data_IF_145968760534
#
_entry.id   IF_145968760534
#
_cell.length_a   1.000
_cell.length_b   1.000
_cell.length_c   1.000
_cell.angle_alpha   90.00
_cell.angle_beta   90.00
_cell.angle_gamma   90.00
#
_symmetry.space_group_name_H-M   'P 1'
#
loop_
_entity.id
_entity.type
_entity.pdbx_description
1 polymer ?
#
# COMPACT_ATOMS: atom_id res chain seq x y z
N UNK A 1 6.57 -12.94 6.57
CA UNK A 1 6.34 -14.09 5.56
C UNK A 1 5.07 -14.59 4.96
N UNK A 2 4.80 -14.21 3.78
CA UNK A 2 3.08 -14.54 3.31
C UNK A 2 3.63 -16.05 1.97
N UNK A 3 2.40 -16.86 2.09
CA UNK A 3 2.18 -17.75 1.31
C UNK A 3 0.82 -18.58 0.92
N UNK A 4 0.28 -18.15 -0.16
CA UNK A 4 -0.72 -18.39 -0.69
C UNK A 4 -0.97 -19.17 -2.19
N UNK A 5 -1.80 -19.99 -2.38
CA UNK A 5 -2.43 -20.65 -3.70
C UNK A 5 -2.50 -19.34 -4.77
N UNK A 6 -2.06 -20.00 -6.07
CA UNK A 6 -2.04 -19.02 -7.20
C UNK A 6 -3.26 -18.75 -7.33
N UNK A 7 -4.60 -19.82 -7.20
CA UNK A 7 -5.90 -19.12 -7.55
C UNK A 7 -6.72 -19.75 -6.55
N UNK A 8 -7.68 -18.73 -6.17
CA UNK A 8 -7.79 -17.36 -6.89
C UNK A 8 -7.21 -16.70 -6.07
N UNK A 9 -6.75 -15.56 -7.22
CA UNK A 9 -6.03 -14.26 -7.00
C UNK A 9 -6.48 -12.90 -5.77
N UNK A 10 -7.90 -12.98 -5.59
CA UNK A 10 -7.91 -12.45 -4.76
C UNK A 10 -7.58 -12.63 -3.25
N UNK A 11 -6.86 -13.64 -2.90
CA UNK A 11 -7.04 -13.64 -1.27
C UNK A 11 -5.37 -13.04 -1.36
N UNK A 12 -4.27 -13.18 -2.32
CA UNK A 12 -2.95 -12.36 -2.58
C UNK A 12 -3.42 -11.17 -2.62
N UNK A 13 -4.31 -10.49 -3.17
CA UNK A 13 -4.41 -9.23 -3.48
C UNK A 13 -5.36 -8.63 -1.87
N UNK A 14 -6.18 -9.60 -1.19
CA UNK A 14 -6.31 -8.65 -0.16
C UNK A 14 -5.38 -8.33 0.54
N UNK A 15 -4.44 -9.81 0.94
CA UNK A 15 -2.89 -9.38 1.55
C UNK A 15 -2.37 -8.54 1.60
N UNK A 16 -2.17 -8.57 0.40
CA UNK A 16 -1.22 -7.35 -0.48
C UNK A 16 -1.28 -6.07 -0.06
N UNK A 17 -3.19 -5.75 -0.64
CA UNK A 17 -3.46 -4.23 0.24
C UNK A 17 -3.29 -4.17 1.48
N UNK A 18 -3.73 -5.14 2.52
CA UNK A 18 -3.53 -4.91 3.87
C UNK A 18 -2.05 -4.58 3.98
N UNK A 19 -0.91 -5.33 3.69
CA UNK A 19 0.55 -5.29 3.97
C UNK A 19 1.02 -3.92 3.14
N UNK A 20 0.34 -3.28 2.40
CA UNK A 20 0.60 -1.91 1.53
C UNK A 20 0.18 -0.35 2.57
N UNK A 21 -0.90 -1.03 3.07
CA UNK A 21 -1.42 0.21 4.12
C UNK A 21 -0.86 0.10 4.89
N UNK A 22 -0.80 -0.86 5.50
CA UNK A 22 0.64 -0.65 6.86
C UNK A 22 1.68 -0.30 6.94
N UNK A 23 2.24 0.23 5.40
CA UNK A 23 3.70 0.93 5.03
C UNK A 23 4.76 -0.55 5.01
N UNK A 24 4.30 -1.89 4.70
CA UNK A 24 4.84 -2.85 4.77
C UNK A 24 5.91 -2.64 3.10
N UNK A 25 7.30 -2.99 3.25
CA UNK A 25 8.35 -2.90 2.04
C UNK A 25 7.98 -4.52 1.58
N UNK A 26 7.86 -4.38 0.21
CA UNK A 26 8.40 -5.97 0.28
C UNK A 26 9.73 -6.43 -0.15
N UNK A 27 10.21 -7.39 0.16
CA UNK A 27 11.58 -7.62 -0.04
C UNK A 27 11.79 -8.84 -0.50
N UNK A 28 11.33 -9.79 -0.99
CA UNK A 28 11.09 -10.69 -1.87
C UNK A 28 9.71 -11.08 -2.33
N UNK A 29 9.32 -12.16 -3.12
CA UNK A 29 8.43 -12.85 -3.62
C UNK A 29 7.45 -13.51 -1.88
N UNK A 30 6.50 -13.28 -1.95
CA UNK A 30 5.97 -13.41 -0.32
C UNK A 30 6.61 -13.12 0.89
N UNK A 31 7.79 -12.40 0.86
CA UNK A 31 8.23 -11.74 2.52
C UNK A 31 8.32 -10.17 2.06
N UNK A 32 8.00 -9.39 3.47
CA UNK A 32 7.31 -8.16 3.42
C UNK A 32 8.21 -8.26 4.88
N UNK A 33 8.62 -6.47 4.47
CA UNK A 33 9.43 -5.74 5.96
C UNK A 33 8.17 -4.94 6.14
N UNK A 34 8.20 -4.85 7.77
CA UNK A 34 7.57 -3.68 8.65
C UNK A 34 8.51 -3.26 9.60
N UNK A 35 8.56 -2.10 10.38
CA UNK A 35 9.09 -1.19 10.98
C UNK A 35 8.70 -2.42 12.70
N UNK A 36 9.29 -2.96 13.45
CA UNK A 36 8.86 -3.25 14.72
C UNK A 36 7.98 -2.33 15.34
N UNK A 37 7.19 -2.10 16.18
CA UNK A 37 6.22 -1.81 17.05
C UNK A 37 4.76 -2.19 16.75
N UNK A 38 4.32 -1.82 18.15
CA UNK A 38 3.02 -1.95 18.67
C UNK A 38 1.87 -1.27 17.51
N UNK A 39 2.04 -0.18 16.78
CA UNK A 39 1.32 0.47 16.29
C UNK A 39 0.91 -0.47 14.58
N UNK A 40 2.02 -1.60 14.81
CA UNK A 40 1.83 -2.13 13.17
C UNK A 40 1.40 -3.75 13.66
N UNK A 41 0.73 -3.82 14.50
CA UNK A 41 0.70 -4.57 15.32
C UNK A 41 -1.30 -5.20 14.61
N UNK A 42 -1.96 -4.37 14.42
CA UNK A 42 -3.57 -5.22 13.80
C UNK A 42 -3.46 -5.15 12.69
N UNK A 43 -2.60 -4.77 11.25
CA UNK A 43 -2.32 -5.06 10.19
C UNK A 43 -1.70 -6.51 10.06
N UNK A 44 -0.38 -6.36 10.94
CA UNK A 44 -0.23 -8.09 11.18
C UNK A 44 -0.75 -9.37 11.04
N UNK A 45 -2.34 -8.63 12.39
CA UNK A 45 -3.24 -9.59 12.27
C UNK A 45 -4.29 -9.65 11.49
N UNK A 46 -4.53 -8.61 10.72
CA UNK A 46 -6.19 -8.84 9.76
C UNK A 46 -4.94 -9.41 8.36
N UNK A 47 -3.50 -9.16 8.23
CA UNK A 47 -2.95 -9.89 7.75
C UNK A 47 -2.63 -11.48 7.31
N UNK A 48 -2.81 -12.03 8.56
CA UNK A 48 -2.50 -13.23 8.91
C UNK A 48 -3.96 -13.95 8.80
N UNK A 49 -4.98 -13.20 9.22
CA UNK A 49 -6.61 -13.26 9.07
C UNK A 49 -6.95 -13.84 7.63
N UNK A 50 -6.57 -12.74 7.06
CA UNK A 50 -6.62 -12.80 5.11
C UNK A 50 -5.87 -13.96 5.18
N UNK A 51 -4.69 -14.39 5.08
CA UNK A 51 -4.01 -15.23 4.73
C UNK A 51 -4.92 -16.72 4.80
N UNK A 52 -5.38 -16.94 5.93
CA UNK A 52 -5.86 -18.24 6.94
C UNK A 52 -7.16 -18.08 5.73
N UNK A 53 -7.84 -17.33 5.37
CA UNK A 53 -9.43 -17.07 4.84
C UNK A 53 -8.62 -17.72 3.13
N UNK A 54 -7.51 -17.54 3.11
CA UNK A 54 -7.03 -17.78 1.14
C UNK A 54 -6.31 -19.22 1.69
N UNK A 55 -6.68 -20.62 2.81
CA UNK A 55 -6.02 -21.46 3.49
C UNK A 55 -4.31 -21.65 2.83
N UNK A 56 -3.65 -20.09 3.08
CA UNK A 56 -2.57 -19.71 3.09
C UNK A 56 -1.36 -19.88 4.76
N UNK A 57 -0.37 -19.98 4.29
CA UNK A 57 0.60 -19.43 5.61
C UNK A 57 0.85 -18.50 5.75
N UNK A 58 1.21 -17.75 7.16
CA UNK A 58 1.99 -16.61 7.25
C UNK A 58 2.65 -16.78 8.78
N UNK A 59 3.78 -15.78 8.63
CA UNK A 59 5.10 -16.09 9.89
C UNK A 59 5.29 -14.75 9.56
N UNK A 60 5.30 -14.20 10.90
CA UNK A 60 5.91 -12.71 11.62
C UNK A 60 7.28 -13.67 12.09
N UNK A 61 8.36 -13.22 11.59
CA UNK A 61 10.02 -13.16 12.10
C UNK A 61 10.53 -11.84 12.74
N UNK A 62 10.63 -11.42 13.45
CA UNK A 62 11.44 -10.42 14.38
C UNK A 62 13.18 -10.74 13.97
N UNK A 63 13.33 -9.50 12.73
CA UNK A 63 14.68 -9.63 12.38
C UNK A 63 15.11 -7.95 12.77
N UNK A 64 17.11 -8.10 13.23
CA UNK A 64 18.12 -6.97 13.32
C UNK A 64 18.99 -6.93 11.98
N UNK A 65 19.62 -5.84 11.46
CA UNK A 65 20.73 -5.98 10.52
C UNK A 65 21.97 -6.59 11.32
N UNK A 66 22.45 -6.82 10.94
CA UNK A 66 24.17 -7.41 11.69
C UNK A 66 24.58 -6.46 11.31
N UNK A 67 24.88 -5.42 10.57
CA UNK A 67 25.60 -4.20 10.26
C UNK A 67 25.36 -3.30 9.75
N UNK A 68 25.81 -2.21 10.23
CA UNK A 68 25.58 -0.51 9.60
C UNK A 68 25.02 -0.33 7.92
N UNK A 69 25.53 -1.24 7.36
CA UNK A 69 25.20 -1.41 5.95
C UNK A 69 24.36 -2.23 5.55
N UNK A 70 23.67 -3.21 6.74
CA UNK A 70 22.31 -3.52 6.56
C UNK A 70 21.44 -3.02 6.91
N UNK A 71 21.69 -2.28 7.83
CA UNK A 71 20.85 -1.08 8.68
C UNK A 71 20.37 0.10 7.78
N UNK A 72 21.17 0.40 6.78
CA UNK A 72 21.26 1.46 5.90
C UNK A 72 20.63 1.07 4.41
N UNK A 73 20.70 -0.03 3.88
CA UNK A 73 20.29 -1.08 3.28
C UNK A 73 18.40 -0.82 3.51
N UNK A 74 18.04 -1.22 4.73
CA UNK A 74 16.82 -1.30 5.24
C UNK A 74 15.93 0.08 5.47
N UNK A 75 16.63 1.27 5.60
CA UNK A 75 16.11 1.95 5.95
C UNK A 75 15.72 2.76 4.61
N UNK A 76 16.75 3.02 3.53
CA UNK A 76 16.63 3.23 2.14
C UNK A 76 15.57 2.72 1.09
N UNK A 77 15.58 1.27 1.45
CA UNK A 77 14.51 0.65 1.08
C UNK A 77 12.63 1.17 1.59
N UNK A 78 12.81 1.48 3.09
CA UNK A 78 11.82 2.55 3.21
C UNK A 78 11.60 3.76 2.83
N UNK A 79 12.47 4.46 2.71
CA UNK A 79 12.66 5.63 2.56
C UNK A 79 12.05 5.84 1.17
N UNK A 80 12.58 5.33 0.31
CA UNK A 80 12.46 5.27 -1.38
C UNK A 80 11.02 4.80 -1.42
N UNK A 81 10.37 3.74 -0.76
CA UNK A 81 8.97 3.46 -1.04
C UNK A 81 7.97 4.53 -0.46
N UNK A 82 8.11 5.40 0.37
CA UNK A 82 8.01 6.45 1.04
C UNK A 82 7.20 7.29 -0.03
N UNK A 83 8.78 7.51 -0.77
CA UNK A 83 9.44 8.68 -1.57
C UNK A 83 8.88 8.53 -3.13
N UNK A 84 8.37 7.52 -3.19
CA UNK A 84 7.37 7.28 -4.93
C UNK A 84 6.14 7.13 -4.33
N UNK A 85 5.56 6.73 -3.20
CA UNK A 85 4.03 6.61 -2.78
C UNK A 85 3.78 8.26 -2.94
N UNK A 86 4.61 9.38 -2.50
CA UNK A 86 4.31 10.63 -2.25
C UNK A 86 4.47 11.21 -3.65
N UNK A 87 5.30 10.59 -4.61
CA UNK A 87 5.26 11.49 -6.04
C UNK A 87 3.92 10.75 -6.32
N UNK A 88 3.34 9.42 -6.36
CA UNK A 88 2.02 9.00 -6.70
C UNK A 88 1.26 9.70 -6.30
N UNK A 89 1.08 10.40 -5.21
CA UNK A 89 0.41 11.02 -4.48
C UNK A 89 0.31 12.87 -4.71
N UNK A 90 1.19 13.30 -5.01
CA UNK A 90 1.69 14.65 -5.83
C UNK A 90 0.99 14.79 -7.64
N UNK A 91 1.02 13.34 -7.94
CA UNK A 91 0.61 13.59 -9.23
C UNK A 91 -1.29 13.01 -9.83
N UNK A 92 -1.35 13.21 -8.55
CA UNK A 92 -2.82 12.41 -8.90
C UNK A 92 -3.26 13.61 -8.10
N UNK A 93 -2.77 14.02 -6.61
CA UNK A 93 -3.29 16.03 -6.88
C UNK A 93 -3.28 16.65 -8.19
N UNK A 94 -2.62 16.55 -9.09
CA UNK A 94 -1.99 17.55 -9.81
C UNK A 94 -3.13 17.29 -11.10
N UNK A 95 -3.54 16.13 -11.26
CA UNK A 95 -4.26 15.49 -12.48
C UNK A 95 -5.94 15.94 -11.36
N UNK A 96 -6.38 16.04 -10.35
CA UNK A 96 -7.45 16.30 -10.03
C UNK A 96 -7.60 17.60 -10.09
N UNK A 97 -6.32 18.62 -9.65
CA UNK A 97 -6.22 20.09 -10.24
C UNK A 97 -6.77 20.23 -12.01
N UNK A 98 -5.93 19.52 -12.72
CA UNK A 98 -6.12 20.14 -13.75
C UNK A 98 -7.88 19.37 -14.50
N UNK A 99 -8.06 18.77 -13.73
CA UNK A 99 -9.36 18.26 -14.54
C UNK A 99 -10.61 19.32 -13.86
N UNK A 100 -10.52 19.45 -12.38
CA UNK A 100 -11.78 20.74 -12.44
C UNK A 100 -11.29 21.95 -12.90
N UNK A 101 -10.04 22.54 -13.29
CA UNK A 101 -9.91 23.38 -14.72
C UNK A 101 -10.16 23.16 -15.72
N UNK A 102 -10.39 21.91 -16.38
CA UNK A 102 -10.85 21.63 -17.84
C UNK A 102 -12.30 21.56 -17.50
N UNK A 103 -12.77 21.30 -16.65
CA UNK A 103 -14.72 21.07 -16.40
C UNK A 103 -15.02 22.79 -16.25
N UNK A 104 -14.75 23.26 -15.28
CA UNK A 104 -14.73 24.47 -15.22
C UNK A 104 -14.65 25.50 -16.48
N UNK A 105 -13.82 25.42 -17.58
CA UNK A 105 -13.25 25.89 -19.05
C UNK A 105 -14.03 25.72 -19.68
N UNK A 106 -14.91 24.54 -19.61
CA UNK A 106 -16.02 23.89 -20.73
C UNK A 106 -17.26 24.27 -19.97
N UNK A 107 -18.25 24.83 -18.66
CA UNK A 107 -18.92 24.79 -18.34
C UNK A 107 -19.56 23.70 -18.04
N UNK A 108 -18.79 23.01 -17.73
CA UNK A 108 -19.15 21.23 -17.46
C UNK A 108 -19.77 21.25 -15.89
N UNK A 109 -20.65 21.99 -15.52
CA UNK A 109 -21.71 21.77 -14.33
C UNK A 109 -22.27 20.68 -14.09
N UNK A 110 -22.19 18.98 -14.13
CA UNK A 110 -23.26 18.38 -13.89
C UNK A 110 -23.36 17.51 -12.40
N UNK A 111 -24.38 17.21 -12.40
CA UNK A 111 -23.95 15.93 -10.80
C UNK A 111 -23.02 15.19 -11.43
N UNK A 112 -23.07 14.64 -12.35
CA UNK A 112 -22.57 13.70 -12.50
C UNK A 112 -20.91 13.92 -12.24
N UNK A 113 -20.52 14.93 -13.31
CA UNK A 113 -19.08 15.34 -12.71
C UNK A 113 -18.77 15.49 -11.65
N UNK A 114 -19.38 16.17 -10.55
CA UNK A 114 -19.71 16.43 -8.86
C UNK A 114 -19.74 14.84 -8.76
N UNK A 115 -20.42 14.15 -8.75
CA UNK A 115 -19.73 12.62 -8.28
C UNK A 115 -18.57 12.25 -8.22
N UNK A 116 -18.02 12.14 -9.90
CA UNK A 116 -16.45 11.78 -10.20
C UNK A 116 -15.85 12.39 -9.37
N UNK A 117 -15.76 13.84 -8.91
CA UNK A 117 -14.69 14.43 -8.39
C UNK A 117 -14.65 14.62 -6.95
N UNK A 118 -15.73 14.09 -6.63
CA UNK A 118 -16.08 13.79 -4.68
C UNK A 118 -15.49 12.48 -5.09
N UNK A 119 -15.88 11.34 -5.93
CA UNK A 119 -15.19 9.93 -5.73
C UNK A 119 -13.70 10.12 -5.94
N UNK A 120 -13.07 10.86 -6.94
CA UNK A 120 -11.82 11.12 -6.82
C UNK A 120 -10.63 11.98 -5.54
N UNK A 121 -11.24 12.46 -5.13
CA UNK A 121 -10.90 13.38 -3.59
C UNK A 121 -10.96 12.19 -2.38
N UNK A 122 -11.65 11.41 -2.32
CA UNK A 122 -11.99 10.39 -1.43
C UNK A 122 -10.93 9.26 -1.58
N UNK A 123 -10.00 8.85 -2.17
CA UNK A 123 -9.22 7.97 -2.86
C UNK A 123 -8.24 8.33 -2.27
#
# INVERSE_FOLDING_TARGET
MVQLPSEPSRHRVAVWRELRKAGAVPVSPGTWALPAGPAFQPALDRAAELTRNGAGTFAVIDASPRDEGSANLIRDAFAAARVDEWKEFVADCGKFEAEIAREIAKAKFTFGELEEEEQSLDR
#
